data_IF_324241169636
#
_entry.id   IF_324241169636
#
_cell.length_a   1.000
_cell.length_b   1.000
_cell.length_c   1.000
_cell.angle_alpha   90.00
_cell.angle_beta   90.00
_cell.angle_gamma   90.00
#
_symmetry.space_group_name_H-M   'P 1'
#
loop_
_entity.id
_entity.type
_entity.pdbx_description
1 polymer ?
#
# COMPACT_ATOMS: atom_id res chain seq x y z
N UNK A 1 32.44 -5.18 26.01
CA UNK A 1 32.62 -5.80 24.41
C UNK A 1 32.82 -4.77 23.67
N UNK A 2 34.30 -4.64 23.46
CA UNK A 2 34.56 -3.16 22.61
C UNK A 2 35.84 -3.61 21.47
N UNK A 3 35.95 -4.82 20.98
CA UNK A 3 36.91 -5.28 20.30
C UNK A 3 36.58 -6.03 19.55
N UNK A 4 35.02 -5.95 18.81
CA UNK A 4 34.93 -6.70 17.53
C UNK A 4 34.53 -5.87 16.47
N UNK A 5 35.94 -6.07 15.20
CA UNK A 5 36.11 -5.29 14.19
C UNK A 5 34.33 -4.97 13.55
N UNK A 6 34.48 -3.81 13.47
CA UNK A 6 33.02 -3.43 12.65
C UNK A 6 32.81 -4.30 11.58
N UNK A 7 33.75 -4.75 10.79
CA UNK A 7 33.03 -5.38 9.61
C UNK A 7 32.59 -6.84 10.07
N UNK A 8 32.86 -7.52 11.45
CA UNK A 8 32.14 -8.62 12.00
C UNK A 8 31.32 -7.91 12.09
N UNK A 9 30.77 -7.22 12.96
CA UNK A 9 29.41 -6.76 13.37
C UNK A 9 28.32 -6.79 12.33
N UNK A 10 28.80 -5.90 11.00
CA UNK A 10 28.57 -5.87 9.93
C UNK A 10 27.85 -7.08 9.22
N UNK A 11 28.41 -8.41 9.04
CA UNK A 11 28.33 -9.60 8.30
C UNK A 11 27.37 -10.18 9.34
N UNK A 12 27.20 -10.14 10.76
CA UNK A 12 26.41 -10.25 11.68
C UNK A 12 25.38 -10.15 11.49
N UNK A 13 25.19 -8.89 11.44
CA UNK A 13 23.57 -8.38 11.49
C UNK A 13 23.36 -8.57 9.85
N UNK A 14 23.62 -8.55 8.86
CA UNK A 14 23.35 -8.85 7.36
C UNK A 14 23.06 -10.68 7.91
N UNK A 15 23.72 -11.23 8.28
CA UNK A 15 23.19 -12.72 8.34
C UNK A 15 22.17 -12.65 9.05
N UNK A 16 21.43 -12.08 10.24
CA UNK A 16 20.28 -12.20 11.13
C UNK A 16 18.95 -11.66 10.20
N UNK A 17 19.68 -10.44 9.41
CA UNK A 17 18.40 -9.91 8.34
C UNK A 17 18.21 -11.37 7.42
N UNK A 18 19.34 -11.63 6.91
CA UNK A 18 18.26 -12.42 5.63
C UNK A 18 17.89 -13.46 5.84
N UNK A 19 18.17 -14.37 7.08
CA UNK A 19 17.22 -15.74 7.96
C UNK A 19 16.19 -15.32 8.40
N UNK A 20 15.92 -13.30 9.01
CA UNK A 20 14.82 -13.44 9.08
C UNK A 20 13.72 -13.02 7.81
N UNK A 21 14.39 -12.68 6.68
CA UNK A 21 13.79 -12.59 5.33
C UNK A 21 13.49 -14.42 5.00
N UNK A 22 14.61 -15.14 4.74
CA UNK A 22 13.68 -16.41 4.55
C UNK A 22 12.98 -17.29 4.78
N UNK A 23 12.44 -16.69 6.57
CA UNK A 23 11.47 -17.35 7.12
C UNK A 23 10.51 -16.33 8.15
N UNK A 24 10.01 -15.58 7.23
CA UNK A 24 9.06 -14.10 7.30
C UNK A 24 8.13 -15.09 8.07
N UNK A 25 7.91 -14.00 9.42
CA UNK A 25 6.64 -14.31 10.47
C UNK A 25 5.32 -14.34 9.89
N UNK A 26 4.04 -15.24 9.86
CA UNK A 26 2.84 -15.39 9.25
C UNK A 26 2.55 -13.89 9.27
N UNK A 27 2.26 -13.41 8.31
CA UNK A 27 1.58 -12.08 8.23
C UNK A 27 0.33 -11.97 8.08
N UNK A 28 -0.42 -10.86 8.57
CA UNK A 28 -1.64 -11.15 8.59
C UNK A 28 -2.29 -10.90 7.22
N UNK A 29 -2.99 -11.93 7.09
CA UNK A 29 -3.99 -11.95 5.23
C UNK A 29 -4.04 -10.53 5.03
N UNK A 30 -4.08 -10.19 4.15
CA UNK A 30 -4.49 -8.59 3.08
C UNK A 30 -5.87 -8.64 3.48
N UNK A 31 -6.97 -7.68 3.96
CA UNK A 31 -7.90 -7.19 4.11
C UNK A 31 -8.61 -6.32 3.71
N UNK A 32 -9.22 -6.54 2.70
CA UNK A 32 -9.38 -4.50 1.71
C UNK A 32 -11.01 -4.23 2.51
N UNK A 33 -10.26 -3.05 3.51
CA UNK A 33 -12.00 -2.48 4.09
C UNK A 33 -12.64 -1.67 3.06
N UNK A 34 -13.83 -1.93 2.83
CA UNK A 34 -14.63 -1.04 1.72
C UNK A 34 -15.04 0.31 2.50
N UNK A 35 -14.95 1.61 1.88
CA UNK A 35 -15.08 2.58 2.19
C UNK A 35 -16.53 3.36 1.30
N UNK A 36 -17.68 3.35 2.26
CA UNK A 36 -18.91 3.57 2.05
C UNK A 36 -18.26 4.82 0.94
N UNK A 37 -18.78 5.01 -0.11
CA UNK A 37 -18.31 6.28 -1.33
C UNK A 37 -19.87 6.87 -1.67
N UNK A 38 -20.73 6.10 -1.47
CA UNK A 38 -22.22 6.71 -1.59
C UNK A 38 -22.22 7.02 -3.34
N UNK A 39 -23.06 7.09 -3.63
CA UNK A 39 -23.62 8.00 -5.36
C UNK A 39 -24.43 8.93 -4.86
N UNK A 40 -23.96 10.23 -5.72
CA UNK A 40 -24.82 11.52 -6.31
C UNK A 40 -26.06 10.80 -6.64
N UNK A 41 -27.11 11.30 -6.26
CA UNK A 41 -28.57 10.77 -6.98
C UNK A 41 -28.26 11.38 -8.52
N UNK A 42 -29.00 10.26 -9.52
CA UNK A 42 -28.63 10.78 -10.49
C UNK A 42 -27.32 10.38 -11.49
N UNK A 43 -26.25 9.60 -10.51
CA UNK A 43 -24.74 9.08 -11.06
C UNK A 43 -24.77 7.92 -11.24
N UNK A 44 -24.68 7.70 -12.79
CA UNK A 44 -24.46 6.25 -13.13
C UNK A 44 -23.05 5.65 -13.54
N UNK A 45 -22.52 4.61 -12.20
CA UNK A 45 -21.45 4.40 -12.56
C UNK A 45 -20.79 4.01 -14.00
N UNK A 46 -22.09 3.13 -14.80
CA UNK A 46 -21.84 2.03 -15.13
C UNK A 46 -21.82 3.18 -16.92
N UNK A 47 -21.65 4.21 -16.86
CA UNK A 47 -22.10 4.83 -17.86
C UNK A 47 -20.58 5.84 -17.79
N UNK A 48 -19.32 5.62 -17.87
CA UNK A 48 -18.36 6.61 -18.10
C UNK A 48 -18.45 7.80 -18.78
N UNK A 49 -19.00 7.84 -19.91
CA UNK A 49 -19.14 8.74 -20.86
C UNK A 49 -20.12 10.12 -20.46
N UNK A 50 -20.75 9.78 -19.06
CA UNK A 50 -21.82 10.40 -19.06
C UNK A 50 -21.05 10.69 -17.00
N UNK A 51 -20.53 10.50 -16.72
CA UNK A 51 -19.98 11.01 -15.45
C UNK A 51 -18.72 11.81 -15.97
N UNK A 52 -18.06 12.00 -17.17
CA UNK A 52 -17.09 12.90 -17.12
C UNK A 52 -17.89 13.97 -18.18
N UNK A 53 -18.44 14.06 -18.83
CA UNK A 53 -19.25 15.22 -18.93
C UNK A 53 -19.93 16.15 -18.03
N UNK A 54 -20.35 15.41 -16.53
CA UNK A 54 -20.80 15.88 -15.17
C UNK A 54 -19.10 16.60 -14.73
N UNK A 55 -18.45 16.06 -14.77
CA UNK A 55 -17.38 16.72 -14.42
C UNK A 55 -16.47 17.55 -14.76
N UNK A 56 -16.07 17.55 -16.15
CA UNK A 56 -16.26 18.51 -16.57
C UNK A 56 -16.90 19.72 -16.67
N UNK A 57 -18.23 19.39 -17.18
CA UNK A 57 -19.37 20.79 -16.89
C UNK A 57 -19.03 21.16 -15.65
N UNK A 58 -18.99 20.82 -14.50
CA UNK A 58 -18.86 21.47 -13.07
C UNK A 58 -17.71 21.79 -12.98
N UNK A 59 -16.80 22.78 -14.08
CA UNK A 59 -15.66 22.98 -13.26
C UNK A 59 -15.34 24.23 -14.43
N UNK A 60 -16.33 24.53 -15.31
CA UNK A 60 -16.19 25.59 -16.53
C UNK A 60 -17.62 26.76 -16.56
N UNK A 61 -17.99 26.68 -15.23
CA UNK A 61 -18.71 27.98 -14.96
C UNK A 61 -18.55 28.53 -13.88
#
# INVERSE_FOLDING_TARGET
KLHTPFRAVINEALRAGLQAVESPSPSKPYRTTTRKMGLKPGRNLDNIQELLAQVEGESHH
#
